data_IF_434575651163
#
_entry.id   IF_434575651163
#
_cell.length_a   1.000
_cell.length_b   1.000
_cell.length_c   1.000
_cell.angle_alpha   90.00
_cell.angle_beta   90.00
_cell.angle_gamma   90.00
#
_symmetry.space_group_name_H-M   'P 1'
#
loop_
_entity.id
_entity.type
_entity.pdbx_description
1 polymer ?
#
# COMPACT_ATOMS: atom_id res chain seq x y z
N UNK A 1 17.67 10.97 5.00
CA UNK A 1 17.38 9.88 4.66
C UNK A 1 18.31 8.90 5.90
N UNK A 2 18.29 9.49 7.03
CA UNK A 2 18.88 9.23 8.56
C UNK A 2 17.75 9.17 9.27
N UNK A 3 16.72 9.86 9.21
CA UNK A 3 15.44 9.40 9.88
C UNK A 3 14.90 8.43 10.78
N UNK A 4 14.88 7.18 9.91
CA UNK A 4 14.90 5.72 10.29
C UNK A 4 16.10 5.55 11.17
N UNK A 5 17.36 6.39 11.76
CA UNK A 5 18.20 6.06 12.93
C UNK A 5 17.68 7.10 13.87
N UNK A 6 17.09 7.42 13.78
CA UNK A 6 16.77 8.61 15.04
C UNK A 6 17.04 10.23 14.58
N UNK A 7 17.82 10.20 12.88
CA UNK A 7 18.28 11.54 12.80
C UNK A 7 17.28 12.65 12.38
N UNK A 8 16.56 13.67 12.77
CA UNK A 8 16.32 14.38 12.00
C UNK A 8 16.96 15.45 10.81
N UNK A 9 16.27 16.53 9.61
CA UNK A 9 16.93 16.58 9.19
C UNK A 9 17.91 18.09 9.40
N UNK A 10 17.85 18.52 10.49
CA UNK A 10 19.06 19.16 11.11
C UNK A 10 20.55 19.24 11.20
N UNK A 11 20.07 17.39 11.59
CA UNK A 11 21.18 16.20 12.56
C UNK A 11 21.91 15.81 11.28
N UNK A 12 20.98 15.61 10.29
CA UNK A 12 21.74 14.83 9.25
C UNK A 12 22.36 15.89 8.22
N UNK A 13 22.09 17.00 8.03
CA UNK A 13 22.90 17.89 7.44
C UNK A 13 23.97 18.27 7.71
N UNK A 14 24.06 18.54 8.79
CA UNK A 14 25.31 18.85 9.77
C UNK A 14 26.23 17.28 9.52
N UNK A 15 25.69 16.09 10.02
CA UNK A 15 26.40 15.30 9.87
C UNK A 15 27.00 14.82 8.52
N UNK A 16 26.13 15.00 7.39
CA UNK A 16 27.10 15.11 5.75
C UNK A 16 28.01 16.26 5.66
N UNK A 17 27.35 17.22 6.09
CA UNK A 17 28.88 18.22 5.97
C UNK A 17 29.95 18.07 6.46
N UNK A 18 30.50 17.59 7.97
CA UNK A 18 31.68 17.05 8.22
C UNK A 18 32.24 15.92 7.74
N UNK A 19 30.97 15.13 6.86
CA UNK A 19 31.47 13.88 6.40
C UNK A 19 32.81 14.57 4.97
N UNK A 20 31.90 15.40 4.35
CA UNK A 20 31.90 16.01 2.97
C UNK A 20 33.20 16.88 3.25
N UNK A 21 33.83 17.46 4.45
CA UNK A 21 34.89 18.44 4.68
C UNK A 21 35.63 17.51 5.69
N UNK A 22 35.21 16.89 6.36
CA UNK A 22 36.48 16.46 7.31
C UNK A 22 36.91 17.44 8.41
N UNK A 23 37.23 17.91 9.09
CA UNK A 23 37.66 18.33 10.27
C UNK A 23 37.31 19.59 10.22
N UNK A 24 36.20 20.25 10.65
CA UNK A 24 36.19 21.48 10.25
C UNK A 24 35.05 22.43 11.73
N UNK A 25 35.28 24.11 11.47
CA UNK A 25 35.17 24.85 12.47
C UNK A 25 33.90 24.95 12.49
N UNK A 26 33.04 25.50 13.72
CA UNK A 26 31.60 26.12 13.70
C UNK A 26 31.10 26.66 12.85
N UNK A 27 31.86 28.11 12.45
CA UNK A 27 31.36 28.81 11.66
C UNK A 27 31.88 29.03 10.34
N UNK A 28 32.59 27.63 10.13
CA UNK A 28 32.32 27.21 8.28
C UNK A 28 31.21 26.69 8.41
N UNK A 29 31.18 25.29 9.28
CA UNK A 29 29.79 24.40 8.87
C UNK A 29 28.70 25.45 9.07
N UNK A 30 28.04 26.41 9.99
CA UNK A 30 27.35 27.64 10.17
C UNK A 30 27.01 28.49 8.72
N UNK A 31 27.75 28.85 8.41
CA UNK A 31 28.01 29.43 6.87
C UNK A 31 27.06 28.47 5.81
N UNK A 32 28.37 27.57 5.39
CA UNK A 32 27.78 26.38 4.76
C UNK A 32 26.22 25.74 4.79
N UNK A 33 25.90 25.50 6.16
CA UNK A 33 24.27 25.39 6.30
C UNK A 33 23.13 26.18 6.27
N UNK A 34 23.43 27.40 5.99
CA UNK A 34 23.14 28.80 6.35
C UNK A 34 21.86 28.86 7.39
N UNK A 35 22.69 28.50 8.57
CA UNK A 35 22.18 28.35 9.80
C UNK A 35 23.00 29.08 10.72
N UNK A 36 22.41 29.63 11.87
CA UNK A 36 23.23 30.02 13.14
C UNK A 36 24.06 29.59 14.19
N UNK A 37 25.18 30.04 14.15
CA UNK A 37 26.31 29.50 15.00
C UNK A 37 25.70 28.79 16.07
N UNK A 38 24.80 28.78 17.17
CA UNK A 38 23.93 28.43 18.23
C UNK A 38 23.15 27.32 18.00
N UNK A 39 22.45 27.27 17.06
CA UNK A 39 21.58 26.04 16.18
C UNK A 39 22.80 24.68 15.63
N UNK A 40 23.83 25.78 14.97
CA UNK A 40 24.94 24.57 14.40
C UNK A 40 25.45 23.58 15.73
N UNK A 41 25.55 24.81 16.42
CA UNK A 41 26.35 24.10 18.00
C UNK A 41 25.77 23.55 18.34
N UNK A 42 24.24 23.14 18.68
CA UNK A 42 23.22 22.30 19.62
C UNK A 42 23.39 21.06 18.45
N UNK A 43 23.22 20.85 17.42
CA UNK A 43 23.30 19.81 16.45
C UNK A 43 24.41 19.22 16.61
N UNK A 44 25.84 19.88 16.77
CA UNK A 44 26.95 19.15 16.72
C UNK A 44 26.91 18.14 17.74
N UNK A 45 26.57 18.97 19.09
CA UNK A 45 26.66 18.22 20.52
C UNK A 45 25.56 16.94 20.35
N UNK A 46 24.43 16.99 19.72
CA UNK A 46 23.56 16.29 19.50
C UNK A 46 24.33 14.94 18.86
N UNK A 47 24.99 15.34 18.08
CA UNK A 47 25.95 14.66 16.78
C UNK A 47 26.98 13.38 17.63
N UNK A 48 27.39 14.24 18.84
CA UNK A 48 28.61 14.19 19.87
C UNK A 48 27.73 12.85 20.68
N UNK A 49 26.76 13.24 21.19
CA UNK A 49 25.90 12.20 22.04
C UNK A 49 25.78 11.18 21.50
N UNK A 50 25.30 10.69 20.16
CA UNK A 50 25.07 9.46 19.43
C UNK A 50 26.47 9.29 18.67
N UNK A 51 27.23 9.56 19.28
CA UNK A 51 28.70 9.19 18.33
C UNK A 51 29.15 9.41 17.08
N UNK A 52 28.44 10.27 16.47
CA UNK A 52 28.60 10.56 15.14
C UNK A 52 29.49 11.88 15.26
N UNK A 53 29.92 13.07 15.62
CA UNK A 53 30.36 13.62 15.64
C UNK A 53 31.54 13.80 16.47
N UNK A 54 32.88 14.15 17.02
CA UNK A 54 33.42 14.21 17.67
C UNK A 54 34.91 15.88 17.66
N UNK A 55 35.11 15.85 18.68
CA UNK A 55 36.38 17.20 18.81
C UNK A 55 37.43 16.79 18.12
N UNK A 56 37.84 17.80 16.74
CA UNK A 56 39.27 16.97 16.23
C UNK A 56 40.32 17.38 17.51
N UNK A 57 41.33 16.34 16.88
CA UNK A 57 42.57 16.58 18.30
C UNK A 57 43.35 17.48 16.92
N UNK A 58 42.79 18.02 15.64
CA UNK A 58 44.03 18.53 14.58
C UNK A 58 43.63 19.71 14.71
N UNK A 59 42.96 20.65 15.58
CA UNK A 59 43.03 22.22 15.85
C UNK A 59 41.77 22.18 16.82
N UNK A 60 42.16 23.51 17.98
CA UNK A 60 41.07 23.71 19.25
C UNK A 60 39.91 24.37 18.17
N UNK A 61 38.49 23.77 18.84
CA UNK A 61 37.25 24.00 18.12
C UNK A 61 37.08 23.48 17.29
N UNK A 62 37.57 22.41 16.35
CA UNK A 62 37.11 21.49 15.21
C UNK A 62 36.33 20.46 15.78
N UNK A 63 35.86 19.86 14.32
CA UNK A 63 34.36 19.10 14.77
C UNK A 63 35.08 18.12 13.74
N UNK A 64 34.72 16.81 13.88
CA UNK A 64 35.12 15.95 13.18
C UNK A 64 33.51 14.98 13.03
N UNK A 65 33.19 14.25 12.12
CA UNK A 65 32.72 12.98 11.68
C UNK A 65 33.25 11.98 12.29
N UNK A 66 32.69 11.00 13.09
CA UNK A 66 32.91 9.72 13.33
C UNK A 66 32.72 9.00 11.58
N UNK A 67 33.37 7.89 11.44
CA UNK A 67 33.63 7.09 10.55
C UNK A 67 31.88 6.49 10.01
N UNK A 68 31.40 6.96 8.86
CA UNK A 68 29.67 6.19 8.58
C UNK A 68 29.76 5.10 8.92
N UNK A 69 30.64 4.37 8.50
CA UNK A 69 30.38 2.64 8.26
C UNK A 69 30.28 2.18 9.78
N UNK A 70 31.02 2.87 10.87
CA UNK A 70 30.99 2.28 11.94
C UNK A 70 30.21 3.00 12.75
N UNK A 71 30.11 4.42 13.09
CA UNK A 71 29.14 5.10 13.57
C UNK A 71 27.68 4.76 13.16
N UNK A 72 27.57 4.76 12.43
CA UNK A 72 25.93 4.42 11.81
C UNK A 72 25.38 3.03 11.63
N UNK A 73 26.67 2.45 11.81
CA UNK A 73 26.42 0.84 11.84
C UNK A 73 25.82 0.61 13.44
N UNK A 74 26.91 0.95 14.27
CA UNK A 74 26.18 0.80 15.50
C UNK A 74 24.71 1.71 16.15
N UNK A 75 24.96 2.86 15.58
CA UNK A 75 23.34 3.08 15.70
C UNK A 75 22.32 2.17 15.14
N UNK A 76 22.27 1.75 14.04
CA UNK A 76 21.32 0.98 13.42
C UNK A 76 21.21 -1.21 14.26
N UNK A 77 22.24 -1.38 14.61
CA UNK A 77 22.95 -2.41 15.65
C UNK A 77 21.48 -1.77 16.89
N UNK A 78 22.10 -0.95 17.24
CA UNK A 78 20.87 -0.47 18.30
C UNK A 78 20.10 -0.32 18.43
N UNK A 79 19.05 0.18 17.42
CA UNK A 79 17.56 0.30 17.14
C UNK A 79 16.99 -0.64 16.61
N UNK A 80 17.93 -1.60 15.90
CA UNK A 80 17.07 -3.16 16.00
C UNK A 80 16.91 -3.65 17.05
N UNK A 81 18.05 -3.55 18.35
CA UNK A 81 17.45 -4.35 19.16
C UNK A 81 16.70 -3.68 20.14
N UNK A 82 16.78 -2.27 20.16
CA UNK A 82 15.61 -1.45 20.95
C UNK A 82 14.11 -1.95 20.07
N UNK A 83 13.77 -2.36 18.31
CA UNK A 83 13.00 -2.76 18.08
C UNK A 83 12.56 -4.47 18.54
N UNK A 84 13.83 -4.94 18.54
CA UNK A 84 13.73 -6.71 18.92
C UNK A 84 12.65 -6.40 20.59
N UNK A 85 13.36 -5.65 21.54
CA UNK A 85 12.70 -5.55 23.15
C UNK A 85 11.33 -5.22 22.92
N UNK A 86 10.93 -4.71 22.04
CA UNK A 86 9.66 -3.89 21.77
C UNK A 86 8.96 -4.89 21.57
N UNK A 87 9.15 -5.90 20.35
CA UNK A 87 8.48 -7.11 19.96
C UNK A 87 8.15 -7.78 20.95
N UNK A 88 9.72 -8.38 21.89
CA UNK A 88 9.03 -9.19 22.85
C UNK A 88 8.08 -8.50 23.67
N UNK A 89 8.31 -7.29 24.23
CA UNK A 89 7.33 -6.40 25.06
C UNK A 89 5.88 -6.62 24.50
N UNK A 90 5.53 -6.25 23.43
CA UNK A 90 4.19 -6.34 22.73
C UNK A 90 3.85 -7.66 22.19
N UNK A 91 4.54 -9.13 22.58
CA UNK A 91 4.33 -10.44 22.49
C UNK A 91 3.96 -10.68 24.38
N UNK A 92 4.38 -10.05 25.00
CA UNK A 92 4.14 -10.33 26.50
C UNK A 92 2.65 -9.69 26.86
N UNK A 93 2.94 -8.35 26.66
CA UNK A 93 1.59 -7.94 26.77
C UNK A 93 0.13 -8.87 26.06
N UNK A 94 0.75 -9.31 24.57
CA UNK A 94 -0.78 -10.09 23.84
C UNK A 94 -1.35 -10.95 24.83
N UNK A 95 -0.07 -12.22 25.78
CA UNK A 95 -0.21 -13.02 26.06
C UNK A 95 -0.96 -12.86 27.67
N UNK A 96 -0.76 -11.64 28.24
CA UNK A 96 -1.48 -10.94 29.61
C UNK A 96 -2.41 -10.94 29.51
N UNK A 97 -3.00 -10.10 27.64
CA UNK A 97 -4.24 -9.62 27.37
C UNK A 97 -5.12 -11.01 27.03
N UNK A 98 -4.43 -12.08 26.73
CA UNK A 98 -5.52 -13.19 26.47
C UNK A 98 -5.69 -13.81 28.05
N UNK A 99 -4.57 -14.07 28.77
CA UNK A 99 -4.75 -14.66 30.42
C UNK A 99 -5.47 -14.03 30.97
N UNK A 100 -6.07 -12.35 31.33
CA UNK A 100 -6.49 -11.70 31.91
C UNK A 100 -8.14 -12.14 31.41
N UNK A 101 -8.57 -12.88 31.08
CA UNK A 101 -9.88 -12.91 30.57
C UNK A 101 -10.40 -14.60 31.28
N UNK A 102 -11.59 -14.19 31.62
CA UNK A 102 -12.64 -15.79 31.58
C UNK A 102 -12.85 -15.97 30.21
N UNK A 103 -12.36 -15.83 29.21
CA UNK A 103 -12.18 -15.86 28.02
C UNK A 103 -12.05 -17.61 27.91
N UNK A 104 -13.50 -18.17 27.19
CA UNK A 104 -12.36 -19.61 26.50
C UNK A 104 -12.12 -19.16 25.30
N UNK A 105 -10.89 -20.19 25.35
CA UNK A 105 -9.98 -20.37 23.67
C UNK A 105 -10.81 -19.62 22.22
N UNK A 106 -11.83 -19.77 22.19
CA UNK A 106 -12.79 -19.55 21.08
C UNK A 106 -12.73 -18.23 21.24
N UNK A 107 -13.14 -17.19 21.94
CA UNK A 107 -13.06 -15.79 22.07
C UNK A 107 -11.91 -15.17 21.51
N UNK A 108 -10.87 -15.97 22.15
CA UNK A 108 -9.86 -15.22 21.06
C UNK A 108 -9.50 -14.96 19.83
N UNK A 109 -10.12 -16.37 19.59
CA UNK A 109 -10.10 -16.46 17.57
C UNK A 109 -11.19 -15.14 17.51
N UNK A 110 -12.47 -14.42 17.93
CA UNK A 110 -13.08 -13.54 17.64
C UNK A 110 -13.19 -11.84 17.93
N UNK A 111 -13.03 -10.48 17.16
CA UNK A 111 -12.90 -9.59 18.41
C UNK A 111 -13.99 -9.26 17.36
N UNK A 112 -15.26 -8.20 18.35
CA UNK A 112 -15.59 -7.39 17.84
C UNK A 112 -15.76 -6.10 18.30
N UNK A 113 -15.65 -5.57 17.20
CA UNK A 113 -15.11 -3.86 17.15
C UNK A 113 -16.35 -2.91 16.95
N UNK A 114 -17.02 -2.34 17.54
CA UNK A 114 -18.09 -1.55 17.48
C UNK A 114 -17.91 -0.01 17.08
N UNK A 115 -18.55 0.36 16.05
CA UNK A 115 -18.46 2.00 15.70
C UNK A 115 -17.41 2.46 15.17
N UNK A 116 -17.76 3.32 14.25
CA UNK A 116 -17.21 3.89 12.75
C UNK A 116 -15.64 4.06 13.10
N UNK A 117 -15.32 4.78 13.67
CA UNK A 117 -14.06 5.06 13.97
C UNK A 117 -13.26 3.89 14.66
N UNK A 118 -13.58 3.11 15.56
CA UNK A 118 -12.86 1.77 15.89
C UNK A 118 -12.96 1.00 14.67
N UNK A 119 -13.53 0.84 13.80
CA UNK A 119 -13.50 -0.13 12.77
C UNK A 119 -12.55 0.65 11.57
N UNK A 120 -12.49 1.59 11.55
CA UNK A 120 -11.56 2.65 10.58
C UNK A 120 -10.26 2.19 11.31
N UNK A 121 -9.47 2.60 12.38
CA UNK A 121 -8.90 2.59 13.42
C UNK A 121 -8.36 0.92 13.33
N UNK A 122 -9.31 -0.17 13.25
CA UNK A 122 -8.40 -1.55 13.29
C UNK A 122 -8.50 -1.99 11.91
N UNK A 123 -9.24 -1.46 10.57
CA UNK A 123 -9.35 -1.50 9.23
C UNK A 123 -7.40 -0.87 8.96
N UNK A 124 -7.36 0.26 9.17
CA UNK A 124 -5.40 0.45 9.39
C UNK A 124 -4.56 -0.23 9.80
N UNK A 125 -5.11 -0.61 11.03
CA UNK A 125 -3.91 -1.30 11.76
C UNK A 125 -3.37 -3.11 10.95
N UNK A 126 -4.64 -3.54 10.95
CA UNK A 126 -4.73 -4.85 9.75
C UNK A 126 -3.65 -4.33 8.58
N UNK A 127 -3.86 -3.42 7.83
CA UNK A 127 -3.55 -3.35 6.75
C UNK A 127 -1.87 -2.81 7.19
N UNK A 128 -1.31 -1.43 8.17
CA UNK A 128 -0.26 -1.51 8.83
C UNK A 128 0.56 -2.70 9.31
N UNK A 129 -0.23 -3.98 9.85
CA UNK A 129 0.54 -4.97 10.19
C UNK A 129 1.01 -5.74 9.17
N UNK A 130 0.38 -5.98 7.74
CA UNK A 130 0.63 -7.06 7.01
C UNK A 130 2.19 -6.66 6.15
N UNK A 131 2.61 -7.90 6.20
CA UNK A 131 4.14 -8.31 6.11
C UNK A 131 4.64 -8.62 4.75
N UNK A 132 3.40 -9.63 4.27
CA UNK A 132 3.58 -10.78 3.32
C UNK A 132 2.49 -9.98 2.01
N UNK A 133 0.93 -10.29 2.70
CA UNK A 133 -0.18 -9.55 1.40
C UNK A 133 -0.97 -9.42 2.17
N UNK A 134 -1.95 -8.34 1.89
CA UNK A 134 -2.92 -7.79 1.98
C UNK A 134 -4.45 -8.68 0.26
N UNK A 135 -5.45 -8.91 0.88
CA UNK A 135 -6.52 -9.90 0.34
C UNK A 135 -7.86 -8.73 0.42
N UNK A 136 -8.87 -8.50 -0.80
CA UNK A 136 -9.77 -7.87 -0.35
C UNK A 136 -11.04 -8.08 -1.14
N UNK A 137 -11.76 -8.46 -0.55
CA UNK A 137 -13.65 -8.23 -1.30
C UNK A 137 -14.29 -6.79 -0.89
N UNK A 138 -14.39 -6.00 -2.13
CA UNK A 138 -14.70 -4.57 -1.84
C UNK A 138 -16.16 -4.83 -2.53
N UNK A 139 -17.08 -3.95 -1.88
CA UNK A 139 -18.42 -3.73 -2.00
C UNK A 139 -18.64 -2.19 -2.10
N UNK A 140 -19.21 -1.99 -3.16
CA UNK A 140 -20.24 0.05 -3.39
C UNK A 140 -20.54 0.68 -2.19
N UNK A 141 -20.08 0.19 -0.62
CA UNK A 141 -20.98 1.06 0.09
C UNK A 141 -19.53 1.03 1.34
N UNK A 142 -18.79 1.92 1.68
CA UNK A 142 -17.55 2.06 2.64
C UNK A 142 -18.71 2.21 3.71
N UNK A 143 -18.89 1.55 4.75
CA UNK A 143 -19.30 1.48 6.09
C UNK A 143 -17.88 2.47 6.77
N UNK A 144 -16.85 2.90 6.66
CA UNK A 144 -15.73 3.88 8.06
C UNK A 144 -14.43 3.96 6.99
N UNK A 145 -13.89 3.74 6.21
CA UNK A 145 -12.93 3.77 5.28
C UNK A 145 -13.07 3.84 3.89
N UNK A 146 -12.82 5.49 3.10
CA UNK A 146 -12.74 5.01 1.74
C UNK A 146 -11.91 4.97 1.30
N UNK A 147 -11.58 4.18 -0.16
CA UNK A 147 -10.16 3.85 -0.65
C UNK A 147 -9.04 5.59 -0.34
N UNK A 148 -9.69 6.89 -0.81
CA UNK A 148 -9.20 8.04 -0.41
C UNK A 148 -8.86 8.68 0.78
N UNK A 149 -9.31 7.97 1.89
CA UNK A 149 -9.23 8.08 2.82
C UNK A 149 -7.56 6.98 3.66
N UNK A 150 -7.05 5.75 3.04
CA UNK A 150 -6.60 5.10 3.04
C UNK A 150 -4.93 5.54 2.98
N UNK A 151 -3.98 6.16 3.67
CA UNK A 151 -2.79 6.12 3.01
C UNK A 151 -1.91 5.41 3.81
N UNK A 152 -2.78 4.49 4.94
CA UNK A 152 -1.82 2.85 4.95
C UNK A 152 -1.55 2.19 3.37
N UNK A 153 -2.47 1.87 2.95
CA UNK A 153 -1.98 1.18 1.79
C UNK A 153 -1.06 1.63 0.92
N UNK A 154 -0.83 3.05 0.52
CA UNK A 154 0.27 3.37 -0.08
C UNK A 154 1.79 3.14 1.10
N UNK A 155 1.89 3.16 1.96
CA UNK A 155 2.86 3.09 2.86
C UNK A 155 3.27 1.47 3.05
N UNK A 156 1.65 0.74 2.98
CA UNK A 156 2.17 -1.10 2.75
C UNK A 156 2.76 -1.24 1.62
N UNK A 157 2.13 -0.94 0.38
CA UNK A 157 2.66 -1.22 -0.78
C UNK A 157 4.27 -0.77 -1.00
N UNK A 158 4.31 0.40 -0.42
CA UNK A 158 5.97 0.48 -0.44
C UNK A 158 6.67 0.10 -0.15
N UNK A 159 6.63 -0.90 0.92
CA UNK A 159 7.29 -2.07 1.65
C UNK A 159 6.98 -3.54 0.48
N UNK A 160 6.48 -3.65 -0.31
CA UNK A 160 6.61 -4.70 -1.63
C UNK A 160 5.44 -5.78 -0.77
N UNK A 161 4.56 -5.03 0.23
CA UNK A 161 2.93 -6.44 0.05
C UNK A 161 2.38 -6.71 -0.61
N UNK A 162 2.18 -7.86 -1.46
CA UNK A 162 1.18 -8.02 -2.43
C UNK A 162 -0.25 -7.65 -1.67
N UNK A 163 -0.56 -7.00 -3.01
CA UNK A 163 -2.41 -6.63 -2.63
C UNK A 163 -3.02 -7.31 -4.26
N UNK A 164 -4.22 -7.89 -3.37
CA UNK A 164 -4.77 -8.66 -4.49
C UNK A 164 -6.27 -8.27 -4.30
N UNK A 165 -7.14 -7.54 -4.95
CA UNK A 165 -8.34 -6.92 -4.33
C UNK A 165 -9.74 -7.33 -5.89
N UNK A 166 -10.37 -7.66 -5.29
CA UNK A 166 -12.06 -8.28 -5.86
C UNK A 166 -13.01 -7.06 -5.25
N UNK A 167 -13.22 -6.85 -6.68
CA UNK A 167 -14.31 -5.22 -7.05
C UNK A 167 -15.81 -5.64 -6.54
N UNK A 168 -16.83 -5.38 -6.46
CA UNK A 168 -17.96 -5.44 -6.70
C UNK A 168 -18.23 -4.23 -8.24
N UNK A 169 -19.29 -4.95 -9.26
CA UNK A 169 -19.07 -4.00 -10.39
C UNK A 169 -19.88 -2.74 -9.98
N UNK A 170 -20.99 -2.72 -8.85
CA UNK A 170 -21.20 -1.52 -8.37
C UNK A 170 -20.11 -0.22 -8.24
N UNK A 171 -19.27 -0.85 -7.77
CA UNK A 171 -17.50 0.22 -7.26
C UNK A 171 -17.70 1.02 -8.41
N UNK A 172 -17.46 0.00 -10.31
CA UNK A 172 -16.94 0.79 -11.02
C UNK A 172 -17.86 2.24 -11.34
N UNK A 173 -19.08 2.16 -11.27
CA UNK A 173 -20.43 2.96 -11.43
C UNK A 173 -20.11 4.44 -10.47
N UNK A 174 -19.36 3.98 -9.22
CA UNK A 174 -19.37 5.44 -8.65
C UNK A 174 -18.22 6.17 -8.84
N UNK A 175 -18.06 7.22 -8.33
CA UNK A 175 -17.62 8.31 -8.52
C UNK A 175 -15.98 8.84 -8.49
N UNK A 176 -15.94 8.09 -7.39
CA UNK A 176 -14.67 7.91 -6.88
C UNK A 176 -14.05 6.74 -7.17
N UNK A 177 -14.59 5.96 -7.67
CA UNK A 177 -14.44 4.15 -8.26
C UNK A 177 -12.82 3.78 -8.73
N UNK A 178 -12.73 4.66 -9.99
CA UNK A 178 -12.01 4.20 -10.75
C UNK A 178 -10.67 5.23 -10.27
N UNK A 179 -11.04 6.39 -9.74
CA UNK A 179 -9.45 6.90 -9.25
C UNK A 179 -8.95 6.56 -7.56
N UNK A 180 -9.62 5.69 -7.06
CA UNK A 180 -9.46 4.79 -5.70
C UNK A 180 -8.80 3.58 -6.64
N UNK A 181 -8.92 3.05 -7.57
CA UNK A 181 -8.66 1.43 -8.44
C UNK A 181 -7.49 2.22 -9.28
N UNK A 182 -7.53 3.06 -9.85
CA UNK A 182 -6.22 3.88 -10.55
C UNK A 182 -4.99 3.90 -9.64
N UNK A 183 -5.38 4.53 -8.77
CA UNK A 183 -3.92 4.83 -7.72
C UNK A 183 -3.77 3.12 -7.37
N UNK A 184 -4.84 2.29 -6.97
CA UNK A 184 -4.49 0.97 -6.61
C UNK A 184 -3.09 0.23 -7.83
N UNK A 185 -3.89 0.24 -8.86
CA UNK A 185 -3.61 -0.35 -9.82
C UNK A 185 -2.19 0.37 -10.45
N UNK A 186 -2.09 1.23 -10.03
CA UNK A 186 0.00 2.00 -9.78
C UNK A 186 0.68 1.97 -9.23
N UNK A 187 0.21 0.80 -8.25
CA UNK A 187 1.17 -0.02 -7.11
C UNK A 187 1.21 -0.91 -7.39
N UNK A 188 1.46 -1.60 -8.45
CA UNK A 188 1.49 -2.66 -8.97
C UNK A 188 0.18 -4.05 -8.18
N UNK A 189 -0.80 -3.65 -7.48
CA UNK A 189 -1.69 -4.41 -7.22
C UNK A 189 -2.60 -5.23 -8.15
N UNK A 190 -2.69 -6.22 -7.61
CA UNK A 190 -4.38 -7.06 -8.30
C UNK A 190 -5.39 -7.02 -8.62
N UNK A 191 -6.05 -5.58 -9.22
CA UNK A 191 -7.80 -5.99 -8.96
C UNK A 191 -7.93 -6.56 -10.38
N UNK A 192 -8.91 -7.33 -9.43
CA UNK A 192 -10.12 -8.35 -10.68
C UNK A 192 -11.44 -7.64 -10.04
N UNK A 193 -12.77 -7.74 -10.72
CA UNK A 193 -14.41 -7.42 -10.73
C UNK A 193 -14.81 -8.72 -10.93
N UNK A 194 -16.40 -8.75 -10.00
CA UNK A 194 -16.92 -9.64 -10.17
C UNK A 194 -18.61 -8.71 -10.17
N UNK A 195 -19.31 -9.42 -10.44
CA UNK A 195 -20.81 -8.68 -10.46
C UNK A 195 -21.52 -8.21 -8.87
N UNK A 196 -21.21 -9.12 -8.01
CA UNK A 196 -21.33 -9.14 -6.64
C UNK A 196 -20.61 -9.51 -5.97
N UNK A 197 -19.90 -9.62 -4.97
CA UNK A 197 -19.43 -10.10 -3.89
C UNK A 197 -20.08 -10.60 -3.02
N UNK A 198 -19.85 -12.29 -2.13
CA UNK A 198 -20.69 -12.31 -1.38
C UNK A 198 -20.51 -11.82 -0.01
N UNK A 199 -19.41 -11.16 0.19
CA UNK A 199 -19.32 -10.40 1.57
C UNK A 199 -18.00 -9.07 1.23
N UNK A 200 -18.40 -8.31 1.85
CA UNK A 200 -17.10 -7.15 2.13
C UNK A 200 -15.94 -7.69 3.23
N UNK A 201 -15.07 -8.26 3.00
CA UNK A 201 -13.73 -9.14 3.36
C UNK A 201 -12.31 -8.74 3.24
N UNK A 202 -11.54 -8.19 4.52
CA UNK A 202 -10.02 -7.89 4.03
C UNK A 202 -9.61 -9.03 4.94
N UNK A 203 -7.91 -9.41 4.42
CA UNK A 203 -7.08 -10.31 5.33
C UNK A 203 -5.86 -9.67 4.92
N UNK A 204 -4.78 -9.89 5.89
CA UNK A 204 -3.79 -9.65 6.20
C UNK A 204 -3.04 -11.35 6.40
N UNK A 205 -2.05 -11.45 5.53
CA UNK A 205 -0.68 -12.12 5.89
C UNK A 205 -1.58 -13.99 6.24
N UNK A 206 -2.76 -14.51 5.60
CA UNK A 206 -3.43 -15.87 6.50
C UNK A 206 -3.11 -15.34 7.90
N UNK A 207 -3.49 -15.05 8.54
CA UNK A 207 -3.31 -14.72 9.92
C UNK A 207 -4.29 -13.44 10.70
N UNK A 208 -5.27 -13.05 9.65
CA UNK A 208 -6.18 -12.16 10.25
C UNK A 208 -7.33 -11.73 8.88
N UNK A 209 -8.69 -12.20 9.66
CA UNK A 209 -9.50 -11.08 8.78
C UNK A 209 -10.30 -10.23 9.54
N UNK A 210 -11.05 -9.81 8.58
CA UNK A 210 -12.19 -8.79 9.21
C UNK A 210 -13.08 -8.56 8.44
N UNK A 211 -14.22 -9.01 8.34
CA UNK A 211 -15.99 -8.81 7.72
C UNK A 211 -16.91 -7.84 8.20
N UNK A 212 -17.93 -7.24 8.05
CA UNK A 212 -18.87 -6.21 8.74
C UNK A 212 -19.70 -7.83 9.37
N UNK A 213 -20.47 -7.48 10.52
CA UNK A 213 -21.04 -7.71 11.32
C UNK A 213 -22.24 -6.75 10.97
N UNK A 214 -23.38 -7.48 10.20
CA UNK A 214 -24.39 -7.27 10.39
C UNK A 214 -25.27 -7.20 11.51
N UNK A 215 -24.91 -6.39 12.53
CA UNK A 215 -25.48 -5.65 13.53
C UNK A 215 -27.12 -5.21 13.50
N UNK A 216 -28.15 -5.58 14.10
CA UNK A 216 -29.34 -4.55 14.35
C UNK A 216 -29.22 -3.71 15.56
N UNK A 217 -27.78 -3.33 15.86
CA UNK A 217 -27.89 -1.97 16.83
C UNK A 217 -27.55 -0.76 16.04
N UNK A 218 -27.44 0.39 16.84
CA UNK A 218 -27.40 1.53 16.01
C UNK A 218 -25.99 2.13 15.79
N UNK A 219 -24.88 1.50 15.70
CA UNK A 219 -23.84 1.22 15.75
C UNK A 219 -23.50 0.67 14.60
N UNK A 220 -22.45 0.65 13.20
CA UNK A 220 -21.71 -0.62 12.81
C UNK A 220 -20.78 -0.89 13.84
N UNK A 221 -20.51 -2.72 13.65
CA UNK A 221 -19.90 -3.59 13.95
C UNK A 221 -19.11 -4.14 12.77
N UNK A 222 -18.04 -4.92 13.35
CA UNK A 222 -17.33 -5.55 12.51
C UNK A 222 -16.37 -6.72 13.33
N UNK A 223 -16.31 -7.73 12.97
CA UNK A 223 -15.62 -9.16 13.57
C UNK A 223 -14.42 -9.18 13.07
N UNK A 224 -13.36 -9.33 13.83
CA UNK A 224 -12.38 -9.61 13.57
C UNK A 224 -11.96 -10.94 13.97
N UNK A 225 -11.07 -11.60 12.71
CA UNK A 225 -11.17 -13.31 12.77
C UNK A 225 -9.92 -13.56 12.65
N UNK A 226 -9.00 -14.10 14.12
CA UNK A 226 -7.41 -14.29 14.20
C UNK A 226 -7.32 -15.65 13.91
N UNK A 227 -5.88 -16.27 13.22
CA UNK A 227 -6.19 -17.62 12.89
C UNK A 227 -6.42 -19.10 13.42
N UNK A 228 -7.77 -19.46 12.90
CA UNK A 228 -8.40 -20.40 13.12
C UNK A 228 -8.67 -21.25 12.15
N UNK A 229 -9.75 -22.33 12.05
CA UNK A 229 -10.68 -22.72 10.82
C UNK A 229 -11.35 -22.12 9.97
N UNK A 230 -12.12 -20.54 10.75
CA UNK A 230 -12.98 -19.69 10.10
C UNK A 230 -11.86 -19.03 9.11
N UNK A 231 -10.76 -18.37 9.60
CA UNK A 231 -9.80 -17.79 8.37
C UNK A 231 -9.57 -18.41 7.31
N UNK A 232 -9.56 -19.74 7.39
CA UNK A 232 -9.26 -20.64 6.19
C UNK A 232 -10.59 -20.70 5.69
N UNK A 233 -11.49 -20.90 6.44
CA UNK A 233 -12.94 -20.47 5.64
C UNK A 233 -13.37 -19.35 4.44
N UNK A 234 -12.75 -18.16 5.36
CA UNK A 234 -12.92 -17.03 4.42
C UNK A 234 -11.65 -16.55 3.79
N UNK A 235 -10.40 -17.03 3.73
CA UNK A 235 -9.68 -17.18 2.80
C UNK A 235 -9.87 -17.64 1.59
N UNK A 236 -10.87 -19.43 1.96
CA UNK A 236 -11.11 -20.03 0.78
C UNK A 236 -12.37 -19.43 0.55
N UNK A 237 -12.81 -18.73 0.81
CA UNK A 237 -13.98 -17.54 0.28
C UNK A 237 -13.59 -16.88 -0.75
N UNK A 238 -12.33 -15.77 -0.55
CA UNK A 238 -11.44 -15.04 -0.88
C UNK A 238 -11.21 -15.85 -2.51
N UNK A 239 -10.45 -16.85 -2.42
CA UNK A 239 -9.70 -17.65 -3.73
C UNK A 239 -10.65 -18.27 -4.43
N UNK A 240 -11.36 -18.55 -4.17
CA UNK A 240 -12.98 -18.60 -5.04
C UNK A 240 -13.45 -17.35 -6.07
N UNK A 241 -13.91 -16.63 -5.13
CA UNK A 241 -14.29 -15.16 -5.81
C UNK A 241 -13.39 -14.86 -6.73
N UNK A 242 -12.12 -14.92 -6.31
CA UNK A 242 -10.60 -14.39 -6.95
C UNK A 242 -10.93 -15.38 -8.31
N UNK A 243 -10.59 -16.28 -7.97
CA UNK A 243 -10.34 -17.52 -9.62
C UNK A 243 -11.78 -17.05 -10.45
N UNK A 244 -12.61 -16.73 -10.04
CA UNK A 244 -14.15 -16.50 -11.49
C UNK A 244 -14.23 -14.79 -11.61
N UNK A 245 -13.34 -14.18 -11.00
CA UNK A 245 -13.46 -12.62 -11.12
C UNK A 245 -12.48 -12.17 -12.17
N UNK A 246 -13.24 -11.38 -13.09
CA UNK A 246 -12.67 -10.66 -14.35
C UNK A 246 -11.12 -9.80 -13.98
N UNK A 247 -10.17 -10.16 -14.31
CA UNK A 247 -9.01 -8.78 -14.54
C UNK A 247 -9.06 -7.46 -15.28
N UNK A 248 -9.08 -6.73 -13.51
CA UNK A 248 -9.05 -5.13 -14.52
C UNK A 248 -7.59 -4.35 -14.29
N UNK A 249 -7.27 -3.69 -15.50
CA UNK A 249 -6.27 -3.48 -16.05
C UNK A 249 -6.15 -2.10 -15.83
N UNK A 250 -5.72 -0.79 -15.32
CA UNK A 250 -5.69 0.13 -15.21
C UNK A 250 -4.62 0.97 -14.56
N UNK A 251 -4.28 1.66 -15.78
CA UNK A 251 -2.68 2.19 -15.83
C UNK A 251 -1.30 1.43 -15.81
N UNK A 252 -1.82 0.04 -15.57
CA UNK A 252 -0.41 -0.94 -16.25
C UNK A 252 0.25 -0.63 -17.56
N UNK A 253 1.91 -0.18 -17.19
CA UNK A 253 3.09 -0.28 -18.80
C UNK A 253 2.21 -0.96 -18.93
N UNK A 254 2.42 -1.26 -20.17
CA UNK A 254 2.26 -2.21 -21.43
C UNK A 254 3.54 -3.06 -21.25
N UNK A 255 3.58 -3.94 -20.85
CA UNK A 255 4.87 -4.71 -20.37
C UNK A 255 5.65 -5.06 -21.88
N UNK A 256 6.28 -4.43 -22.32
CA UNK A 256 7.33 -4.58 -23.30
C UNK A 256 6.57 -6.22 -24.39
N UNK A 257 5.91 -5.22 -24.84
CA UNK A 257 4.70 -6.45 -26.25
C UNK A 257 6.14 -6.48 -27.11
N UNK A 258 6.99 -7.26 -27.25
CA UNK A 258 7.96 -7.55 -27.86
C UNK A 258 8.21 -6.18 -29.30
N UNK A 259 9.37 -5.99 -29.97
CA UNK A 259 9.77 -5.11 -30.75
C UNK A 259 10.02 -5.79 -32.09
N UNK A 260 8.75 -6.62 -32.10
CA UNK A 260 8.70 -7.39 -33.51
C UNK A 260 7.33 -7.19 -33.86
N UNK A 261 7.33 -5.99 -34.58
CA UNK A 261 6.56 -5.65 -35.49
C UNK A 261 4.88 -5.88 -35.97
N UNK A 262 4.31 -6.62 -34.72
CA UNK A 262 2.73 -6.59 -34.94
C UNK A 262 2.22 -5.55 -34.32
N UNK A 263 0.85 -4.70 -35.62
CA UNK A 263 0.40 -3.66 -34.38
C UNK A 263 -0.58 -3.81 -32.90
N UNK A 264 -0.03 -3.64 -31.84
CA UNK A 264 -1.01 -3.89 -30.98
C UNK A 264 -1.79 -2.64 -30.43
N UNK A 265 -2.38 -3.35 -29.53
CA UNK A 265 -3.07 -1.87 -28.32
C UNK A 265 -2.27 -1.33 -27.64
N UNK A 266 -2.37 0.13 -27.42
CA UNK A 266 -2.28 1.11 -26.53
C UNK A 266 -2.49 0.96 -25.25
N UNK A 267 -2.12 1.06 -24.07
CA UNK A 267 -2.73 1.65 -22.80
C UNK A 267 -4.20 1.68 -22.60
N UNK A 268 -4.43 2.50 -23.37
CA UNK A 268 -5.91 3.29 -22.83
C UNK A 268 -6.64 2.41 -23.55
N UNK A 269 -6.52 1.48 -24.80
CA UNK A 269 -6.93 0.66 -25.54
C UNK A 269 -7.28 -0.33 -24.81
N UNK A 270 -6.27 -1.20 -24.01
CA UNK A 270 -6.79 -2.16 -22.93
C UNK A 270 -7.24 -1.83 -21.69
N UNK A 271 -7.45 -0.15 -21.20
CA UNK A 271 -7.82 0.20 -19.87
C UNK A 271 -9.72 0.45 -20.82
N UNK A 272 -10.05 0.53 -22.03
CA UNK A 272 -11.51 0.80 -22.40
C UNK A 272 -11.57 -0.66 -22.62
N UNK A 273 -10.96 -1.52 -22.97
CA UNK A 273 -11.33 -3.20 -23.06
C UNK A 273 -11.67 -3.90 -22.11
N UNK A 274 -10.57 -3.75 -20.61
CA UNK A 274 -11.17 -4.41 -19.37
C UNK A 274 -12.44 -4.00 -19.30
N UNK A 275 -12.77 -2.11 -18.88
CA UNK A 275 -13.75 -1.76 -18.49
C UNK A 275 -14.91 -2.24 -19.20
N UNK A 276 -15.17 -2.70 -20.52
CA UNK A 276 -15.77 -2.78 -21.22
C UNK A 276 -16.37 -4.67 -20.98
N UNK A 277 -15.45 -5.16 -20.76
CA UNK A 277 -15.66 -6.67 -20.20
C UNK A 277 -15.69 -6.61 -18.79
N UNK A 278 -15.76 -5.87 -18.03
CA UNK A 278 -15.91 -5.81 -16.82
C UNK A 278 -17.91 -5.21 -16.59
N UNK A 279 -18.46 -4.88 -17.79
CA UNK A 279 -19.66 -4.83 -18.05
C UNK A 279 -20.21 -3.28 -18.28
N UNK A 280 -18.88 -2.31 -18.65
CA UNK A 280 -19.15 -0.51 -18.63
C UNK A 280 -19.56 -0.79 -19.97
N UNK A 281 -20.58 0.46 -19.79
CA UNK A 281 -21.31 1.08 -21.21
C UNK A 281 -19.93 1.88 -21.87
N UNK A 282 -20.28 2.14 -22.96
CA UNK A 282 -19.23 3.19 -23.84
C UNK A 282 -19.21 4.80 -23.18
N UNK A 283 -20.69 5.06 -23.24
CA UNK A 283 -20.37 6.72 -21.80
C UNK A 283 -20.41 6.01 -20.34
N UNK A 284 -20.06 5.08 -19.98
CA UNK A 284 -19.77 4.76 -18.59
C UNK A 284 -18.00 5.11 -18.72
N UNK A 285 -17.75 3.97 -19.29
CA UNK A 285 -15.94 4.69 -19.94
C UNK A 285 -15.36 5.85 -20.24
N UNK A 286 -16.05 6.23 -21.03
CA UNK A 286 -15.49 7.90 -21.27
C UNK A 286 -16.02 8.29 -20.34
N UNK A 287 -16.77 8.63 -19.43
CA UNK A 287 -16.88 9.66 -18.24
C UNK A 287 -15.75 9.15 -17.66
N UNK A 288 -15.82 7.93 -17.55
CA UNK A 288 -14.24 7.42 -16.17
C UNK A 288 -13.26 7.40 -16.18
N UNK A 289 -12.91 7.25 -18.09
CA UNK A 289 -11.21 7.85 -18.64
C UNK A 289 -10.86 9.24 -18.80
N UNK A 290 -12.16 10.16 -18.45
CA UNK A 290 -12.15 11.60 -19.17
C UNK A 290 -11.74 11.73 -20.34
N UNK A 291 -12.90 10.69 -21.02
CA UNK A 291 -12.46 10.73 -22.57
C UNK A 291 -13.86 10.98 -23.32
N UNK A 292 -13.74 11.34 -24.23
CA UNK A 292 -14.77 11.77 -25.11
C UNK A 292 -15.82 10.83 -25.76
N UNK A 293 -17.08 10.06 -25.32
CA UNK A 293 -17.60 9.16 -26.32
C UNK A 293 -17.31 8.41 -27.41
N UNK A 294 -17.08 9.53 -28.25
CA UNK A 294 -16.67 9.27 -29.48
C UNK A 294 -14.84 8.63 -29.92
N UNK A 295 -14.41 9.10 -29.05
CA UNK A 295 -12.74 8.19 -28.72
C UNK A 295 -12.64 6.89 -28.47
N UNK A 296 -13.91 7.05 -27.02
CA UNK A 296 -14.31 5.10 -26.76
C UNK A 296 -14.72 4.43 -28.17
N UNK A 297 -15.53 5.03 -28.54
CA UNK A 297 -16.11 4.16 -30.30
C UNK A 297 -15.26 4.15 -31.08
N UNK A 298 -14.37 4.88 -31.14
CA UNK A 298 -13.12 5.26 -32.36
C UNK A 298 -12.46 3.94 -31.92
N UNK A 299 -12.03 3.59 -30.52
CA UNK A 299 -10.80 3.21 -30.01
C UNK A 299 -11.52 1.76 -29.82
N UNK A 300 -12.69 1.19 -30.00
CA UNK A 300 -13.32 -0.17 -29.76
C UNK A 300 -13.07 -0.61 -31.47
N UNK A 301 -13.34 0.53 -32.15
CA UNK A 301 -13.43 -0.07 -33.44
C UNK A 301 -12.09 0.19 -34.26
N UNK A 302 -11.48 0.31 -33.72
CA UNK A 302 -9.59 0.10 -34.00
C UNK A 302 -9.52 -1.18 -33.48
N UNK A 303 -9.89 -1.63 -32.30
CA UNK A 303 -9.42 -2.90 -31.84
C UNK A 303 -10.16 -4.33 -32.62
N UNK A 304 -11.24 -3.89 -32.84
CA UNK A 304 -12.55 -4.74 -33.93
C UNK A 304 -11.72 -4.70 -35.32
N UNK A 305 -11.08 -3.89 -35.78
CA UNK A 305 -10.01 -3.87 -36.72
C UNK A 305 -9.40 -4.70 -36.93
N UNK A 306 -8.05 -4.25 -35.73
CA UNK A 306 -7.27 -4.92 -35.22
C UNK A 306 -7.11 -6.46 -34.91
N UNK A 307 -8.17 -7.40 -34.54
CA UNK A 307 -8.57 -8.29 -34.35
C UNK A 307 -9.37 -9.00 -35.50
N UNK A 308 -9.98 -8.34 -36.57
CA UNK A 308 -10.66 -9.09 -37.62
C UNK A 308 -11.90 -9.27 -36.91
N UNK A 309 -12.41 -8.43 -35.84
CA UNK A 309 -13.17 -8.58 -35.46
C UNK A 309 -14.84 -7.96 -35.69
N UNK A 310 -15.73 -8.77 -36.21
CA UNK A 310 -17.14 -7.80 -36.88
C UNK A 310 -18.35 -7.75 -35.69
N UNK A 311 -18.19 -8.30 -34.56
CA UNK A 311 -18.69 -7.96 -33.20
C UNK A 311 -17.92 -8.21 -32.09
N UNK A 312 -18.41 -6.98 -30.97
CA UNK A 312 -17.85 -6.84 -29.65
C UNK A 312 -17.69 -7.89 -29.26
N UNK A 313 -18.26 -9.17 -28.94
CA UNK A 313 -18.46 -10.55 -28.25
C UNK A 313 -16.85 -11.05 -29.73
N UNK A 314 -16.75 -10.73 -30.69
CA UNK A 314 -15.53 -11.82 -31.20
C UNK A 314 -14.68 -10.95 -30.51
N UNK A 315 -14.65 -9.54 -30.64
CA UNK A 315 -13.39 -8.84 -29.86
C UNK A 315 -12.50 -9.33 -28.47
N UNK A 316 -14.29 -9.34 -27.38
CA UNK A 316 -13.61 -10.20 -26.75
C UNK A 316 -13.14 -11.22 -26.35
N UNK A 317 -13.31 -12.24 -27.11
CA UNK A 317 -12.73 -13.71 -27.05
C UNK A 317 -11.78 -13.83 -28.05
N UNK A 318 -11.12 -12.74 -28.79
CA UNK A 318 -9.98 -12.34 -29.81
C UNK A 318 -8.64 -11.67 -28.04
N UNK A 319 -9.41 -10.81 -27.75
CA UNK A 319 -8.69 -10.13 -26.62
C UNK A 319 -8.10 -11.26 -25.48
N UNK A 320 -8.93 -11.90 -24.96
CA UNK A 320 -8.75 -13.11 -24.28
C UNK A 320 -7.65 -14.09 -24.58
N UNK A 321 -7.79 -14.52 -26.37
CA UNK A 321 -6.69 -15.57 -26.58
C UNK A 321 -5.43 -14.83 -26.93
N UNK A 322 -5.25 -13.24 -26.81
CA UNK A 322 -4.48 -12.69 -27.08
C UNK A 322 -3.77 -12.03 -26.23
N UNK A 323 -4.33 -12.54 -24.46
CA UNK A 323 -3.85 -12.34 -23.48
C UNK A 323 -3.86 -10.52 -22.58
N UNK A 324 -4.63 -9.93 -23.48
CA UNK A 324 -5.09 -8.39 -23.63
C UNK A 324 -5.56 -7.76 -22.26
N UNK A 325 -6.36 -9.07 -21.97
CA UNK A 325 -7.52 -9.16 -20.75
C UNK A 325 -7.15 -10.57 -20.37
N UNK A 326 -6.31 -11.14 -19.72
CA UNK A 326 -6.02 -12.23 -19.05
C UNK A 326 -4.85 -12.30 -18.74
N UNK A 327 -4.54 -12.96 -17.49
CA UNK A 327 -5.08 -13.34 -16.00
C UNK A 327 -4.71 -12.88 -14.60
#
# INVERSE_FOLDING_TARGET
>A
MLGAIGLDEPHEAAYRALVAEGAAELGALARRLGRGEGETRAALHALELHGLAARSSAGPGRWVAAPPGVALGALLTQRRHELDQAELAAALLAEEYRAGGERTPAHDLLEVVTGTTAIAQRFIQLQLGAKESVRALVTGAPVAVSGMENDAEEEVVGRGVAYRVVIEREVLHQPSGLVELSAALGREERVRVVDEVPTKLVLADDTLAMVPLTSRGPEPAALVVHASGLLDALSGLFESVWREALPLRLGASAGEFDEGGEPAPDRTDLEVLSLLLAGMTDASVAKQLDLGLRTVQRRVKGLMELTGSTTRLQLGWHAYERGWVAR
#
